data_IF_369856062421
#
_entry.id   IF_369856062421
#
_cell.length_a   1.000
_cell.length_b   1.000
_cell.length_c   1.000
_cell.angle_alpha   90.00
_cell.angle_beta   90.00
_cell.angle_gamma   90.00
#
_symmetry.space_group_name_H-M   'P 1'
#
loop_
_entity.id
_entity.type
_entity.pdbx_description
1 polymer ?
#
# COMPACT_ATOMS: atom_id res chain seq x y z
N UNK A 1 -14.49 7.73 20.75
CA UNK A 1 -13.57 7.23 19.99
C UNK A 1 -14.05 6.17 18.99
N UNK A 2 -13.29 5.91 17.60
CA UNK A 2 -14.21 5.33 16.35
C UNK A 2 -14.37 3.49 16.72
N UNK A 3 -15.84 3.41 16.52
CA UNK A 3 -15.75 1.76 17.08
C UNK A 3 -15.71 0.51 15.77
N UNK A 4 -15.47 1.42 14.61
CA UNK A 4 -15.01 0.68 13.21
C UNK A 4 -14.46 1.17 12.69
N UNK A 5 -13.33 0.80 11.49
CA UNK A 5 -12.22 1.76 10.35
C UNK A 5 -13.23 2.64 9.66
N UNK A 6 -14.20 2.08 9.32
CA UNK A 6 -14.83 2.70 8.44
C UNK A 6 -15.14 4.39 8.98
N UNK A 7 -15.44 4.31 10.34
CA UNK A 7 -15.98 5.33 10.88
C UNK A 7 -14.61 6.46 10.49
N UNK A 8 -13.50 5.82 10.07
CA UNK A 8 -12.18 6.82 9.99
C UNK A 8 -11.61 7.06 8.58
N UNK A 9 -12.03 6.48 7.69
CA UNK A 9 -11.49 6.22 6.43
C UNK A 9 -12.88 6.87 5.60
N UNK A 10 -12.30 7.97 4.98
CA UNK A 10 -13.53 8.40 4.03
C UNK A 10 -13.43 8.19 2.70
N UNK A 11 -12.38 7.33 2.04
CA UNK A 11 -12.67 6.70 0.96
C UNK A 11 -11.97 5.16 0.85
N UNK A 12 -12.60 4.08 0.43
CA UNK A 12 -12.29 2.55 -0.21
C UNK A 12 -12.20 2.55 -1.61
N UNK A 13 -10.67 2.21 -1.82
CA UNK A 13 -10.93 2.39 -3.41
C UNK A 13 -11.16 0.37 -3.85
N UNK A 14 -12.07 0.45 -4.98
CA UNK A 14 -12.02 -0.93 -5.31
C UNK A 14 -11.41 -1.76 -5.68
N UNK A 15 -11.01 -2.71 -6.07
CA UNK A 15 -10.45 -3.53 -7.14
C UNK A 15 -11.37 -4.23 -8.65
N UNK A 16 -11.07 -3.68 -9.52
CA UNK A 16 -11.41 -3.79 -10.62
C UNK A 16 -10.03 -4.42 -11.40
N UNK A 17 -10.75 -5.12 -12.70
CA UNK A 17 -9.95 -5.30 -13.79
C UNK A 17 -8.60 -4.81 -14.49
N UNK A 18 -8.74 -3.08 -14.01
CA UNK A 18 -7.24 -2.44 -14.35
C UNK A 18 -6.29 -2.72 -13.57
N UNK A 19 -7.11 -2.43 -11.71
CA UNK A 19 -5.99 -3.15 -10.43
C UNK A 19 -5.57 -4.49 -10.75
N UNK A 20 -6.19 -5.39 -10.94
CA UNK A 20 -5.62 -6.91 -11.20
C UNK A 20 -4.58 -6.96 -12.24
N UNK A 21 -4.94 -6.56 -13.28
CA UNK A 21 -4.03 -6.13 -14.53
C UNK A 21 -2.71 -5.69 -14.01
N UNK A 22 -2.68 -4.42 -13.27
CA UNK A 22 -1.37 -3.69 -13.15
C UNK A 22 -0.80 -4.68 -11.48
N UNK A 23 -1.41 -5.53 -11.04
CA UNK A 23 -0.67 -6.40 -9.67
C UNK A 23 0.08 -7.36 -10.43
N UNK A 24 -0.58 -8.13 -11.53
CA UNK A 24 0.10 -9.06 -12.31
C UNK A 24 1.23 -8.61 -12.89
N UNK A 25 1.78 -7.51 -13.36
CA UNK A 25 2.85 -6.36 -13.85
C UNK A 25 3.70 -6.18 -12.70
N UNK A 26 3.57 -5.96 -11.47
CA UNK A 26 4.38 -5.82 -10.40
C UNK A 26 4.18 -6.99 -9.89
N UNK A 27 3.86 -8.34 -9.71
CA UNK A 27 4.12 -9.65 -9.61
C UNK A 27 5.06 -10.19 -9.98
N UNK A 28 5.34 -9.98 -11.63
CA UNK A 28 6.60 -10.75 -11.80
C UNK A 28 7.51 -9.90 -11.51
N UNK A 29 7.73 -8.23 -11.08
CA UNK A 29 9.09 -7.88 -11.32
C UNK A 29 9.51 -7.89 -9.15
N UNK A 30 8.24 -8.19 -8.26
CA UNK A 30 8.25 -8.14 -6.78
C UNK A 30 8.05 -9.57 -6.30
N UNK A 31 7.28 -10.77 -6.58
CA UNK A 31 7.93 -11.85 -6.68
C UNK A 31 9.24 -12.86 -6.29
N UNK A 32 10.31 -12.28 -7.11
CA UNK A 32 11.35 -12.56 -6.79
C UNK A 32 12.18 -12.02 -5.36
N UNK A 33 11.76 -11.13 -5.05
CA UNK A 33 11.94 -10.60 -3.72
C UNK A 33 10.72 -10.65 -2.66
N UNK A 34 9.95 -11.60 -2.62
CA UNK A 34 9.17 -12.41 -1.55
C UNK A 34 7.98 -11.33 -1.45
N UNK A 35 7.50 -10.50 -2.01
CA UNK A 35 6.43 -9.89 -2.01
C UNK A 35 4.94 -9.72 -2.06
N UNK A 36 4.59 -10.10 -1.10
CA UNK A 36 2.75 -11.19 -1.18
C UNK A 36 2.23 -10.25 -2.12
N UNK A 37 1.28 -11.13 -2.66
CA UNK A 37 0.40 -10.43 -3.64
C UNK A 37 -1.00 -9.80 -3.25
N UNK A 38 -0.58 -9.87 -1.72
CA UNK A 38 -1.80 -9.20 -1.26
C UNK A 38 -1.09 -7.61 -1.40
N UNK A 39 0.00 -7.61 -0.94
CA UNK A 39 0.48 -6.12 -0.72
C UNK A 39 0.81 -5.34 -2.27
N UNK A 40 0.18 -6.11 -3.14
CA UNK A 40 0.65 -5.98 -4.68
C UNK A 40 -0.38 -5.07 -5.13
N UNK A 41 -1.76 -6.09 -4.43
CA UNK A 41 -2.90 -5.18 -4.79
C UNK A 41 -3.58 -4.19 -4.36
N UNK A 42 -3.05 -3.94 -2.81
CA UNK A 42 -3.16 -2.40 -2.54
C UNK A 42 -2.18 -1.54 -3.03
N UNK A 43 -1.03 -2.22 -3.83
CA UNK A 43 0.15 -0.97 -4.45
C UNK A 43 -0.59 -0.86 -5.84
N UNK A 44 -1.02 -1.61 -6.55
CA UNK A 44 -2.06 -1.43 -7.69
C UNK A 44 -2.90 -0.65 -7.73
N UNK A 45 -3.82 -0.87 -7.06
CA UNK A 45 -5.29 0.00 -6.21
C UNK A 45 -4.80 1.63 -5.86
N UNK A 46 -3.43 1.69 -5.23
CA UNK A 46 -2.68 3.32 -5.08
C UNK A 46 -2.45 3.99 -6.11
N UNK A 47 -1.28 3.09 -7.04
CA UNK A 47 -1.36 3.71 -8.63
C UNK A 47 -2.42 3.84 -8.89
N UNK A 48 -3.35 3.18 -9.50
CA UNK A 48 -4.30 3.38 -10.46
C UNK A 48 -5.05 4.32 -9.66
N UNK A 49 -5.10 5.35 -8.64
CA UNK A 49 -5.62 6.41 -8.21
C UNK A 49 -4.43 7.47 -8.08
N UNK A 50 -3.95 7.69 -8.82
CA UNK A 50 -2.81 8.67 -8.36
C UNK A 50 -1.89 8.79 -7.02
N UNK A 51 -2.17 7.77 -6.19
CA UNK A 51 -1.45 7.34 -5.07
C UNK A 51 -0.34 6.96 -5.22
N UNK A 52 0.53 7.31 -4.33
CA UNK A 52 1.72 6.60 -4.25
C UNK A 52 2.82 6.94 -2.96
N UNK A 53 1.84 6.80 -2.01
CA UNK A 53 3.07 7.12 -0.33
C UNK A 53 1.19 6.04 0.69
N UNK A 54 2.30 5.58 0.86
CA UNK A 54 1.43 4.27 2.16
C UNK A 54 2.41 4.75 3.30
N UNK A 55 1.24 4.89 4.62
CA UNK A 55 1.19 4.68 5.88
C UNK A 55 1.55 3.47 5.82
N UNK A 56 2.47 2.71 6.73
CA UNK A 56 2.77 0.97 6.97
C UNK A 56 3.82 0.83 7.79
N UNK A 57 4.07 -0.24 8.55
CA UNK A 57 4.99 -0.71 9.60
C UNK A 57 5.53 -1.85 8.72
N UNK A 58 4.97 -2.02 7.93
CA UNK A 58 5.49 -3.18 6.81
C UNK A 58 6.66 -2.86 5.50
N UNK A 59 8.24 -3.57 5.82
CA UNK A 59 9.23 -2.79 5.27
C UNK A 59 9.37 -3.46 3.85
N UNK A 60 8.66 -4.04 3.68
CA UNK A 60 8.47 -4.61 2.23
C UNK A 60 8.03 -3.73 1.19
N UNK A 61 6.92 -2.76 1.49
CA UNK A 61 6.86 -1.85 0.49
C UNK A 61 7.92 -0.84 0.01
N UNK A 62 9.37 -0.88 1.03
CA UNK A 62 10.49 -0.10 0.79
C UNK A 62 11.09 -0.67 -0.75
N UNK A 63 10.77 -1.82 -0.82
CA UNK A 63 11.61 -2.63 -2.22
C UNK A 63 10.74 -2.08 -3.80
N UNK A 64 9.28 -1.36 -3.36
CA UNK A 64 8.23 -0.79 -4.37
C UNK A 64 8.61 0.58 -4.70
N UNK A 65 9.68 0.33 -6.01
CA UNK A 65 10.24 2.09 -6.10
C UNK A 65 9.32 3.18 -6.57
N UNK A 66 7.54 2.34 -6.69
CA UNK A 66 6.66 3.50 -7.32
C UNK A 66 5.93 3.83 -6.35
N UNK A 67 6.22 3.54 -4.83
CA UNK A 67 5.55 3.93 -3.35
C UNK A 67 6.30 4.24 -2.38
N UNK A 68 6.13 5.26 -2.27
CA UNK A 68 6.74 5.48 -1.08
C UNK A 68 6.43 5.12 0.60
N UNK A 69 7.24 4.40 1.36
CA UNK A 69 6.45 4.07 2.59
C UNK A 69 6.81 5.04 3.58
N UNK A 70 6.10 5.52 4.53
CA UNK A 70 5.96 6.28 5.68
C UNK A 70 5.64 5.28 7.06
N UNK A 71 6.83 5.35 7.38
CA UNK A 71 7.01 4.34 8.70
C UNK A 71 6.51 4.88 10.02
N UNK A 72 5.08 4.58 10.41
CA UNK A 72 4.14 5.52 11.43
C UNK A 72 5.42 5.45 12.66
N UNK A 73 6.07 4.51 12.99
CA UNK A 73 7.29 4.77 14.16
C UNK A 73 8.09 5.66 13.95
N UNK A 74 8.80 6.29 12.64
CA UNK A 74 9.48 7.45 12.58
C UNK A 74 8.73 8.92 12.18
N UNK A 75 7.35 8.67 11.92
CA UNK A 75 6.84 9.92 12.11
C UNK A 75 6.32 10.21 13.65
N UNK A 76 6.04 9.55 14.62
CA UNK A 76 5.49 9.60 15.60
C UNK A 76 6.05 9.01 16.97
N UNK A 77 7.46 8.68 16.97
CA UNK A 77 8.14 8.26 17.47
C UNK A 77 9.19 9.34 18.23
N UNK A 78 8.44 10.76 18.00
CA UNK A 78 9.63 12.04 18.39
C UNK A 78 8.48 12.70 19.45
N UNK A 79 7.68 11.91 20.20
CA UNK A 79 6.81 13.15 21.19
C UNK A 79 7.13 12.26 22.49
N UNK A 80 8.75 13.45 22.92
CA UNK A 80 9.03 13.22 24.25
C UNK A 80 7.69 14.21 24.99
#
# INVERSE_FOLDING_TARGET
MATNLLELIQVVYPIRPLESRRMLELYQECAPRGILVRDLIHVAAMLANGINTIISTDGHFDQISEVKRLDPLQMFGQAD
#
